data_IF_237932206239
#
_entry.id   IF_237932206239
#
_cell.length_a   1.000
_cell.length_b   1.000
_cell.length_c   1.000
_cell.angle_alpha   90.00
_cell.angle_beta   90.00
_cell.angle_gamma   90.00
#
_symmetry.space_group_name_H-M   'P 1'
#
loop_
_entity.id
_entity.type
_entity.pdbx_description
1 polymer ?
#
# COMPACT_ATOMS: atom_id res chain seq x y z
N UNK A 1 20.76 -24.32 15.77
CA UNK A 1 20.08 -23.67 15.87
C UNK A 1 20.25 -23.38 15.15
N UNK A 2 20.92 -22.56 15.60
CA UNK A 2 20.91 -21.85 15.39
C UNK A 2 20.12 -21.46 14.25
N UNK A 3 20.44 -21.96 13.50
CA UNK A 3 20.36 -21.68 12.68
C UNK A 3 18.63 -21.52 11.98
N UNK A 4 17.90 -21.93 13.16
CA UNK A 4 16.40 -22.19 12.92
C UNK A 4 15.78 -20.96 13.02
N UNK A 5 16.04 -19.89 13.88
CA UNK A 5 15.70 -18.47 13.99
C UNK A 5 15.84 -18.04 12.73
N UNK A 6 17.45 -18.35 11.69
CA UNK A 6 16.73 -17.48 10.80
C UNK A 6 16.21 -18.33 9.80
N UNK A 7 16.55 -19.51 9.72
CA UNK A 7 15.00 -20.00 8.82
C UNK A 7 13.95 -19.23 8.77
N UNK A 8 13.08 -19.07 10.46
CA UNK A 8 11.71 -18.59 10.90
C UNK A 8 11.84 -17.10 10.42
N UNK A 9 12.78 -16.40 10.33
CA UNK A 9 12.87 -15.34 9.62
C UNK A 9 12.49 -15.04 8.80
N UNK A 10 12.85 -16.08 7.90
CA UNK A 10 12.97 -15.87 6.51
C UNK A 10 11.19 -16.41 5.97
N UNK A 11 10.94 -17.13 7.04
CA UNK A 11 9.26 -18.00 7.10
C UNK A 11 8.36 -16.88 7.64
N UNK A 12 8.94 -15.68 7.87
CA UNK A 12 7.94 -15.05 8.58
C UNK A 12 7.72 -13.70 7.25
N UNK A 13 8.51 -14.08 6.04
CA UNK A 13 8.54 -13.17 4.57
C UNK A 13 8.91 -11.56 5.52
N UNK A 14 8.51 -10.53 4.63
CA UNK A 14 9.24 -9.17 4.70
C UNK A 14 8.26 -8.24 4.83
N UNK A 15 8.25 -7.47 6.07
CA UNK A 15 7.36 -6.84 6.38
C UNK A 15 7.55 -5.49 6.10
N UNK A 16 6.17 -4.52 5.47
CA UNK A 16 6.04 -3.51 4.83
C UNK A 16 4.77 -2.99 5.47
N UNK A 17 4.66 -1.72 6.44
CA UNK A 17 3.79 -1.15 6.69
C UNK A 17 2.41 -1.49 7.53
N UNK A 18 3.13 -2.89 8.20
CA UNK A 18 2.30 -3.87 9.17
C UNK A 18 2.09 -5.13 8.30
N UNK A 19 1.93 -4.77 6.90
CA UNK A 19 1.53 -6.12 6.32
C UNK A 19 3.01 -7.19 5.91
N UNK A 20 2.57 -8.33 5.69
CA UNK A 20 3.94 -9.40 5.44
C UNK A 20 3.92 -9.93 4.30
N UNK A 21 4.90 -9.91 3.86
CA UNK A 21 4.94 -10.43 2.18
C UNK A 21 5.66 -11.65 1.94
N UNK A 22 5.70 -12.35 1.08
CA UNK A 22 6.19 -13.81 0.67
C UNK A 22 7.60 -13.54 -0.21
N UNK A 23 7.64 -12.38 -0.57
CA UNK A 23 8.78 -12.50 -1.50
C UNK A 23 9.19 -10.89 -1.33
N UNK A 24 10.64 -10.49 -1.74
CA UNK A 24 11.72 -9.27 -1.70
C UNK A 24 10.42 -8.71 -2.24
N UNK A 25 10.56 -9.06 -3.78
CA UNK A 25 9.67 -8.07 -4.73
C UNK A 25 8.33 -7.68 -4.02
N UNK A 26 7.75 -8.45 -3.53
CA UNK A 26 5.82 -8.16 -3.31
C UNK A 26 6.53 -7.08 -2.33
N UNK A 27 7.31 -6.86 -1.41
CA UNK A 27 7.52 -6.16 -0.60
C UNK A 27 8.03 -4.82 -0.74
N UNK A 28 9.02 -5.32 -2.04
CA UNK A 28 9.26 -3.18 -2.63
C UNK A 28 8.35 -3.11 -3.36
N UNK A 29 7.56 -3.61 -3.93
CA UNK A 29 6.59 -3.34 -4.45
C UNK A 29 5.39 -2.44 -3.64
N UNK A 30 5.36 -3.18 -2.61
CA UNK A 30 4.75 -2.82 -1.68
C UNK A 30 5.10 -1.62 -1.12
N UNK A 31 6.06 -1.56 -0.79
CA UNK A 31 6.80 0.16 -0.56
C UNK A 31 6.90 0.92 -1.32
N UNK A 32 7.13 0.96 -2.82
CA UNK A 32 6.87 2.01 -4.15
C UNK A 32 5.26 2.25 -3.65
N UNK A 33 4.58 2.04 -3.28
CA UNK A 33 3.17 2.31 -3.41
C UNK A 33 2.92 3.01 -2.22
N UNK A 34 3.32 2.67 -0.81
CA UNK A 34 3.80 3.27 0.36
C UNK A 34 4.29 4.54 0.11
N UNK A 35 4.81 5.20 -0.71
CA UNK A 35 5.84 6.19 -1.07
C UNK A 35 4.54 6.93 -2.13
N UNK A 36 3.97 6.38 -3.09
CA UNK A 36 3.33 7.19 -3.81
C UNK A 36 2.02 7.49 -3.09
N UNK A 37 1.48 6.98 -2.19
CA UNK A 37 0.04 7.08 -1.33
C UNK A 37 1.11 8.54 -0.20
N UNK A 38 2.08 8.36 -0.02
CA UNK A 38 2.56 9.51 0.94
C UNK A 38 2.69 10.91 -0.62
N UNK A 39 3.23 10.97 -1.55
CA UNK A 39 3.19 11.58 -2.15
C UNK A 39 1.71 11.74 -3.25
N UNK A 40 1.02 11.84 -2.97
CA UNK A 40 -0.63 11.69 -3.61
C UNK A 40 -1.26 12.24 -2.44
N UNK A 41 -1.33 12.21 -1.27
CA UNK A 41 -1.86 12.02 -0.36
C UNK A 41 -1.67 13.56 -0.01
N UNK A 42 -0.31 13.81 0.12
CA UNK A 42 0.36 14.82 0.48
C UNK A 42 0.06 16.02 -0.35
N UNK A 43 -0.44 15.71 -1.59
CA UNK A 43 -0.58 16.68 -3.05
C UNK A 43 -2.64 16.90 -3.04
N UNK A 44 -3.06 15.71 -1.82
CA UNK A 44 -4.67 15.90 -1.79
C UNK A 44 -5.03 16.37 -0.51
N UNK A 45 -6.33 17.14 -0.81
CA UNK A 45 -6.55 17.73 1.08
C UNK A 45 -7.81 16.47 0.88
N UNK A 46 -7.55 15.95 1.55
CA UNK A 46 -8.28 14.76 2.46
C UNK A 46 -9.65 14.81 2.72
N UNK A 47 -10.41 16.18 2.77
CA UNK A 47 -11.36 16.33 3.78
C UNK A 47 -12.27 16.86 2.48
N UNK A 48 -11.67 17.36 1.41
CA UNK A 48 -12.22 17.84 -0.09
C UNK A 48 -12.91 16.59 -0.74
N UNK A 49 -14.24 16.22 -0.81
CA UNK A 49 -14.88 14.87 -1.65
C UNK A 49 -14.31 15.31 -3.23
N UNK A 50 -13.91 16.53 -3.52
CA UNK A 50 -13.93 16.09 -5.19
C UNK A 50 -12.49 16.15 -5.17
N UNK A 51 -11.19 16.71 -4.56
CA UNK A 51 -10.23 15.86 -5.11
C UNK A 51 -9.97 14.74 -4.70
N UNK A 52 -10.76 14.12 -3.15
CA UNK A 52 -10.83 12.70 -3.17
C UNK A 52 -11.08 11.93 -4.26
N UNK A 53 -12.26 12.38 -5.20
CA UNK A 53 -12.59 11.53 -6.24
C UNK A 53 -11.73 11.67 -7.28
N UNK A 54 -11.04 12.60 -7.68
CA UNK A 54 -10.29 12.35 -8.92
C UNK A 54 -9.28 12.07 -8.19
N UNK A 55 -8.63 11.42 -7.46
CA UNK A 55 -7.54 10.52 -7.08
C UNK A 55 -7.82 9.36 -7.00
N UNK A 56 -8.94 9.05 -6.44
CA UNK A 56 -9.52 7.57 -6.18
C UNK A 56 -9.32 7.17 -8.10
N UNK A 57 -10.13 8.03 -8.96
CA UNK A 57 -10.46 7.62 -10.12
C UNK A 57 -9.33 7.52 -11.16
N UNK A 58 -8.53 8.26 -10.50
CA UNK A 58 -6.79 8.49 -11.37
C UNK A 58 -6.01 6.94 -10.80
N UNK A 59 -5.73 6.60 -9.80
CA UNK A 59 -5.54 5.16 -9.00
C UNK A 59 -6.10 4.10 -10.08
N UNK A 60 -7.38 4.31 -9.61
CA UNK A 60 -8.38 3.19 -10.75
C UNK A 60 -7.70 2.89 -12.03
N UNK A 61 -8.39 4.37 -12.74
CA UNK A 61 -7.55 4.36 -14.00
C UNK A 61 -6.77 3.77 -14.85
N UNK A 62 -5.44 4.15 -13.68
CA UNK A 62 -4.00 4.00 -13.98
C UNK A 62 -3.51 2.56 -13.74
N UNK A 63 -4.83 2.14 -12.37
CA UNK A 63 -4.33 0.86 -11.91
C UNK A 63 -2.78 0.62 -11.23
N UNK A 64 -2.74 1.75 -10.22
CA UNK A 64 -1.44 1.98 -9.62
C UNK A 64 -0.96 1.16 -8.58
N UNK A 65 -2.35 0.82 -8.12
CA UNK A 65 -2.18 0.25 -6.56
C UNK A 65 -2.96 -1.40 -6.99
N UNK A 66 -1.85 -2.61 -6.32
CA UNK A 66 -2.18 -3.77 -6.53
C UNK A 66 -1.62 -4.53 -5.35
N UNK A 67 -1.03 -4.14 -4.40
CA UNK A 67 -0.47 -4.68 -2.68
C UNK A 67 -1.13 -4.09 -2.05
N UNK A 68 -1.33 -5.25 -0.46
CA UNK A 68 -2.44 -5.00 0.26
C UNK A 68 -2.22 -3.30 0.65
N UNK A 69 -1.30 -2.94 0.79
CA UNK A 69 -1.02 -1.21 1.72
C UNK A 69 -1.75 -0.95 0.36
N UNK A 70 -1.72 -0.62 -1.20
CA UNK A 70 -2.40 0.31 -1.59
C UNK A 70 -3.64 -0.22 -1.72
N UNK A 71 -4.31 -1.18 -2.20
CA UNK A 71 -5.72 -1.69 -1.78
C UNK A 71 -6.06 -1.18 -1.00
N UNK A 72 -5.72 -1.26 0.10
CA UNK A 72 -6.46 -0.81 1.43
C UNK A 72 -6.54 0.62 1.56
N UNK A 73 -5.31 1.12 0.95
CA UNK A 73 -5.24 2.97 0.83
C UNK A 73 -6.92 3.40 -0.13
N UNK A 74 -7.17 2.30 -1.16
CA UNK A 74 -7.98 2.74 -2.01
C UNK A 74 -9.83 2.64 -1.24
N UNK A 75 -9.42 1.50 -0.73
CA UNK A 75 -10.54 1.11 0.42
C UNK A 75 -10.98 2.16 0.93
N UNK A 76 -10.02 2.80 1.85
CA UNK A 76 -10.25 3.79 2.57
C UNK A 76 -10.56 5.31 1.94
N UNK A 77 -10.26 5.77 0.97
CA UNK A 77 -10.76 6.50 0.03
C UNK A 77 -12.26 6.44 -0.57
N UNK A 78 -12.27 5.08 -0.92
CA UNK A 78 -14.07 4.71 -1.63
C UNK A 78 -15.00 5.11 -0.27
N UNK A 79 -14.51 4.31 1.13
CA UNK A 79 -15.21 4.67 2.18
C UNK A 79 -15.70 6.52 2.26
N UNK A 80 -14.73 6.66 2.25
CA UNK A 80 -15.01 8.00 2.18
C UNK A 80 -15.99 8.71 1.27
N UNK A 81 -15.58 8.58 0.35
CA UNK A 81 -16.72 9.15 -1.12
C UNK A 81 -18.13 8.08 -0.74
N UNK A 82 -18.25 6.91 -0.31
CA UNK A 82 -19.41 6.35 -0.48
C UNK A 82 -20.00 5.82 0.98
#
# INVERSE_FOLDING_TARGET
>A
MSDNKNVNNKEKGFVVGGYTFKTKQEAQEAKDEMNAIKYLSGKTDSKDPKQVYVLYNKIIDRQLFYTSIGLNYLKNLQQFLY
#
